data_IF_371702820541
#
_entry.id   IF_371702820541
#
_cell.length_a   1.000
_cell.length_b   1.000
_cell.length_c   1.000
_cell.angle_alpha   90.00
_cell.angle_beta   90.00
_cell.angle_gamma   90.00
#
_symmetry.space_group_name_H-M   'P 1'
#
loop_
_entity.id
_entity.type
_entity.pdbx_description
1 polymer ?
#
# COMPACT_ATOMS: atom_id res chain seq x y z
N UNK A 1 2.11 2.78 24.70
CA UNK A 1 2.54 3.41 23.70
C UNK A 1 4.23 3.22 23.55
N UNK A 2 4.38 2.00 22.88
CA UNK A 2 5.90 1.83 22.98
C UNK A 2 6.40 1.64 21.57
N UNK A 3 5.80 2.00 20.56
CA UNK A 3 5.87 1.46 18.83
C UNK A 3 6.77 2.74 18.25
N UNK A 4 7.13 3.81 18.62
CA UNK A 4 7.43 5.17 18.78
C UNK A 4 8.77 5.29 18.49
N UNK A 5 9.57 4.70 19.77
CA UNK A 5 11.04 4.81 20.21
C UNK A 5 12.03 3.90 19.68
N UNK A 6 11.22 2.88 18.55
CA UNK A 6 12.18 1.83 17.87
C UNK A 6 13.23 2.68 16.89
N UNK A 7 12.47 3.73 15.89
CA UNK A 7 13.19 4.95 14.89
C UNK A 7 13.22 5.60 15.72
N UNK A 8 13.61 6.02 16.67
CA UNK A 8 14.84 7.13 17.25
C UNK A 8 16.48 6.51 17.14
N UNK A 9 16.51 5.40 17.33
CA UNK A 9 17.45 5.17 17.98
C UNK A 9 18.72 4.73 17.02
N UNK A 10 18.89 4.88 15.54
CA UNK A 10 19.53 4.06 14.71
C UNK A 10 19.96 5.88 13.59
N UNK A 11 20.16 6.29 14.46
CA UNK A 11 21.26 7.97 13.33
C UNK A 11 21.87 8.71 14.29
N UNK A 12 23.05 7.93 14.99
CA UNK A 12 24.19 8.42 15.35
C UNK A 12 25.16 7.04 15.20
N UNK A 13 26.00 7.28 14.12
CA UNK A 13 27.38 7.34 14.55
C UNK A 13 28.03 7.16 12.91
N UNK A 14 28.52 7.92 12.24
CA UNK A 14 29.35 7.78 10.90
C UNK A 14 30.29 9.01 10.25
N UNK A 15 30.87 9.74 11.26
CA UNK A 15 31.14 10.62 10.99
C UNK A 15 32.91 10.03 10.55
N UNK A 16 33.36 10.03 9.94
CA UNK A 16 34.88 10.09 9.34
C UNK A 16 35.32 8.67 8.70
N UNK A 17 35.79 8.98 7.46
CA UNK A 17 36.95 8.57 7.13
C UNK A 17 37.10 8.63 5.52
N UNK A 18 37.34 9.41 4.60
CA UNK A 18 37.38 9.04 2.82
C UNK A 18 38.24 8.58 3.15
N UNK A 19 38.44 7.33 1.61
CA UNK A 19 39.64 6.73 1.04
C UNK A 19 38.51 6.14 -0.16
N UNK A 20 39.08 5.90 -1.12
CA UNK A 20 38.43 4.71 -2.60
C UNK A 20 37.19 5.12 -3.04
N UNK A 21 37.39 6.16 -3.60
CA UNK A 21 35.67 6.07 -4.40
C UNK A 21 35.67 4.89 -5.34
N UNK A 22 34.38 4.33 -5.72
CA UNK A 22 34.06 3.15 -6.64
C UNK A 22 32.71 2.50 -5.67
N UNK A 23 33.34 1.78 -4.78
CA UNK A 23 32.32 0.79 -4.19
C UNK A 23 31.11 1.58 -3.13
N UNK A 24 31.47 2.21 -2.63
CA UNK A 24 30.49 3.07 -1.46
C UNK A 24 29.15 4.14 -2.26
N UNK A 25 29.76 4.58 -3.60
CA UNK A 25 28.68 5.34 -4.08
C UNK A 25 27.39 4.68 -4.77
N UNK A 26 27.81 3.37 -5.73
CA UNK A 26 27.54 2.34 -5.56
C UNK A 26 26.45 1.52 -4.55
N UNK A 27 26.87 1.54 -3.33
CA UNK A 27 26.44 0.86 -2.27
C UNK A 27 25.41 1.85 -1.75
N UNK A 28 25.18 2.97 -1.83
CA UNK A 28 24.82 4.11 -1.24
C UNK A 28 23.26 4.53 -2.30
N UNK A 29 23.90 4.62 -3.93
CA UNK A 29 22.84 4.57 -4.62
C UNK A 29 21.84 2.89 -5.19
N UNK A 30 22.48 2.10 -4.25
CA UNK A 30 21.51 0.68 -3.99
C UNK A 30 20.75 0.94 -2.75
N UNK A 31 21.31 1.48 -1.77
CA UNK A 31 20.98 1.49 -0.99
C UNK A 31 19.65 2.82 -0.63
N UNK A 32 20.00 3.82 -1.59
CA UNK A 32 18.84 5.17 -1.88
C UNK A 32 18.32 4.54 -3.15
N UNK A 33 18.41 3.48 -4.02
CA UNK A 33 17.92 3.56 -5.33
C UNK A 33 16.46 2.21 -4.77
N UNK A 34 16.79 2.24 -3.43
CA UNK A 34 15.46 1.41 -2.37
C UNK A 34 14.56 2.31 -2.30
N UNK A 35 14.15 4.26 -2.02
CA UNK A 35 13.55 4.82 -2.28
C UNK A 35 12.30 4.26 -2.82
N UNK A 36 11.04 3.66 -1.91
CA UNK A 36 10.69 2.71 -2.27
C UNK A 36 9.62 3.20 -3.61
N UNK A 37 10.39 2.33 -4.61
CA UNK A 37 9.27 2.55 -6.01
C UNK A 37 7.41 2.28 -5.10
N UNK A 38 6.74 3.40 -5.33
CA UNK A 38 6.35 3.87 -4.79
C UNK A 38 4.72 2.46 -5.26
N UNK A 39 4.67 1.32 -4.41
CA UNK A 39 3.91 0.23 -4.41
C UNK A 39 2.36 0.64 -4.69
N UNK A 40 1.42 0.20 -5.61
CA UNK A 40 0.36 0.25 -6.12
C UNK A 40 -0.78 0.04 -4.99
N UNK A 41 -1.28 1.18 -4.76
CA UNK A 41 -2.07 1.01 -3.29
C UNK A 41 -2.95 -0.49 -3.67
N UNK A 42 -2.78 -1.02 -2.66
CA UNK A 42 -3.90 -1.43 -2.05
C UNK A 42 -4.79 -1.55 -0.76
N UNK A 43 -6.70 -1.49 -1.61
CA UNK A 43 -7.60 -1.63 -1.09
C UNK A 43 -8.22 -2.49 -0.97
N UNK A 44 -8.90 -3.43 0.73
CA UNK A 44 -9.76 -4.07 1.06
C UNK A 44 -10.61 -3.20 1.09
N UNK A 45 -11.97 -3.46 -0.23
CA UNK A 45 -13.54 -2.68 -0.05
C UNK A 45 -14.22 -4.01 0.91
N UNK A 46 -14.38 -3.43 2.07
CA UNK A 46 -15.18 -4.28 3.03
C UNK A 46 -16.97 -3.78 2.33
N UNK A 47 -17.81 -5.27 2.54
CA UNK A 47 -19.54 -5.06 2.47
C UNK A 47 -19.26 -4.47 0.91
N UNK A 48 -18.61 -4.97 0.13
CA UNK A 48 -18.05 -5.07 -1.82
C UNK A 48 -19.51 -5.88 -2.02
N UNK A 49 -20.13 -6.70 -1.50
CA UNK A 49 -21.84 -7.40 -1.86
C UNK A 49 -22.86 -7.45 -1.00
N UNK A 50 -23.85 -7.30 -1.30
CA UNK A 50 -24.83 -7.29 -0.51
C UNK A 50 -26.07 -8.25 -1.94
N UNK A 51 -26.99 -9.20 -1.18
CA UNK A 51 -27.92 -9.80 -2.00
C UNK A 51 -29.58 -9.15 -1.65
N UNK A 52 -29.69 -8.59 -1.19
CA UNK A 52 -31.13 -8.00 -0.80
C UNK A 52 -31.58 -6.40 -0.71
N UNK A 53 -30.70 -5.53 -1.04
CA UNK A 53 -30.76 -4.22 -1.08
C UNK A 53 -30.22 -3.70 -2.57
N UNK A 54 -30.95 -3.21 -3.51
CA UNK A 54 -30.47 -2.76 -4.93
C UNK A 54 -29.42 -1.31 -4.88
N UNK A 55 -30.42 -1.02 -3.52
CA UNK A 55 -29.35 0.49 -3.78
C UNK A 55 -27.89 0.13 -2.93
N UNK A 56 -28.13 -0.52 -2.18
CA UNK A 56 -26.43 -0.64 -1.73
C UNK A 56 -25.73 -1.91 -2.65
N UNK A 57 -26.56 -2.92 -3.87
CA UNK A 57 -25.70 -3.15 -4.49
C UNK A 57 -25.02 -2.20 -5.68
N UNK A 58 -25.63 -0.96 -5.44
CA UNK A 58 -25.20 0.37 -6.37
C UNK A 58 -23.55 1.09 -6.21
N UNK A 59 -23.79 0.61 -4.85
CA UNK A 59 -22.72 1.07 -4.30
C UNK A 59 -21.31 1.28 -4.79
N UNK A 60 -21.12 -0.30 -4.90
CA UNK A 60 -19.82 -1.00 -5.32
C UNK A 60 -19.61 -0.49 -6.47
N UNK A 61 -20.36 -1.07 -7.67
CA UNK A 61 -20.11 -0.40 -9.09
C UNK A 61 -19.75 0.92 -8.96
N UNK A 62 -19.98 1.99 -8.09
CA UNK A 62 -20.15 3.56 -8.56
C UNK A 62 -18.33 3.83 -7.80
N UNK A 63 -18.21 2.75 -6.37
CA UNK A 63 -16.63 3.09 -6.18
C UNK A 63 -15.48 2.49 -6.69
N UNK A 64 -16.02 1.33 -7.58
CA UNK A 64 -15.41 0.77 -8.15
C UNK A 64 -14.97 1.38 -9.61
N UNK A 65 -16.05 2.67 -10.06
CA UNK A 65 -15.78 3.32 -10.88
C UNK A 65 -14.87 4.82 -10.61
N UNK A 66 -14.75 5.01 -9.55
CA UNK A 66 -14.06 6.19 -8.73
C UNK A 66 -12.86 5.54 -8.54
N UNK A 67 -12.71 4.66 -8.49
CA UNK A 67 -11.39 3.61 -7.92
C UNK A 67 -10.39 3.77 -9.06
N UNK A 68 -11.06 3.28 -10.31
CA UNK A 68 -10.65 3.01 -11.69
C UNK A 68 -10.65 3.92 -12.04
N UNK A 69 -10.84 5.22 -12.14
CA UNK A 69 -10.45 6.85 -12.71
C UNK A 69 -9.88 7.48 -11.73
N UNK A 70 -9.64 7.42 -10.52
CA UNK A 70 -8.45 8.32 -9.63
C UNK A 70 -7.65 7.25 -9.36
N UNK A 71 -7.52 6.27 -8.82
CA UNK A 71 -6.04 5.20 -8.72
C UNK A 71 -6.42 3.96 -9.49
N UNK A 72 -5.33 3.95 -11.19
CA UNK A 72 -6.14 3.12 -11.88
C UNK A 72 -4.94 1.82 -11.57
N UNK A 73 -3.77 2.03 -10.83
CA UNK A 73 -2.78 1.26 -10.19
C UNK A 73 -3.23 0.50 -8.96
N UNK A 74 -4.12 1.13 -8.66
CA UNK A 74 -4.62 0.12 -7.31
C UNK A 74 -5.08 -1.19 -7.36
N UNK A 75 -4.76 -2.24 -6.59
CA UNK A 75 -5.15 -3.41 -6.63
C UNK A 75 -5.98 -3.36 -5.37
N UNK A 76 -7.19 -3.50 -6.05
CA UNK A 76 -8.54 -3.77 -5.47
C UNK A 76 -8.92 -5.39 -4.82
N UNK A 77 -8.67 -5.07 -3.45
CA UNK A 77 -9.67 -6.57 -2.88
C UNK A 77 -10.80 -6.31 -2.71
N UNK A 78 -12.34 -7.41 -3.11
CA UNK A 78 -13.66 -7.53 -2.75
C UNK A 78 -14.18 -8.32 -1.13
N UNK A 79 -14.40 -7.60 -0.29
CA UNK A 79 -14.58 -8.51 0.67
C UNK A 79 -16.37 -8.52 1.18
N UNK A 80 -17.01 -9.53 0.66
CA UNK A 80 -18.55 -9.52 0.63
C UNK A 80 -18.48 -9.36 2.02
N UNK A 81 -19.94 -8.72 2.65
CA UNK A 81 -20.36 -9.33 4.17
C UNK A 81 -21.06 -10.64 4.31
N UNK A 82 -21.50 -10.87 2.74
CA UNK A 82 -22.47 -12.05 2.94
C UNK A 82 -22.43 -12.60 1.44
N UNK A 83 -22.87 -13.88 1.44
CA UNK A 83 -22.28 -14.57 0.04
C UNK A 83 -23.91 -15.34 -0.31
N UNK A 84 -24.52 -15.39 0.58
CA UNK A 84 -25.92 -16.18 0.46
C UNK A 84 -26.52 -15.80 -0.31
N UNK A 85 -27.76 -17.03 -0.60
CA UNK A 85 -28.69 -16.59 -1.66
C UNK A 85 -28.14 -16.85 -3.50
N UNK A 86 -27.23 -17.69 -3.38
CA UNK A 86 -26.75 -18.29 -4.39
C UNK A 86 -26.00 -17.52 -5.54
N UNK A 87 -25.12 -16.96 -4.78
CA UNK A 87 -24.04 -15.80 -4.77
C UNK A 87 -22.46 -16.10 -3.87
N UNK A 88 -22.51 -17.63 -3.22
CA UNK A 88 -21.67 -18.32 -2.22
C UNK A 88 -20.61 -19.37 -3.52
#
# INVERSE_FOLDING_TARGET
>A
MQRRSFLRSSVSSAAGLAVSATPIESAISAITGSIAAERAPRILLRSSWQTVNIGDIAHTPGVLSLLRRHLPEAEITLWPSNIDNGVD
#
